data_IF_508459146837
#
_entry.id   IF_508459146837
#
_cell.length_a   1.000
_cell.length_b   1.000
_cell.length_c   1.000
_cell.angle_alpha   90.00
_cell.angle_beta   90.00
_cell.angle_gamma   90.00
#
_symmetry.space_group_name_H-M   'P 1'
#
loop_
_entity.id
_entity.type
_entity.pdbx_description
1 polymer ?
#
# COMPACT_ATOMS: atom_id res chain seq x y z
N UNK A 1 21.83 -20.80 13.00
CA UNK A 1 20.74 -19.79 13.41
C UNK A 1 19.52 -19.77 12.47
N UNK A 2 18.56 -20.51 12.38
CA UNK A 2 17.23 -20.80 11.63
C UNK A 2 16.58 -19.05 11.64
N UNK A 3 16.51 -18.47 10.83
CA UNK A 3 15.87 -17.08 10.98
C UNK A 3 14.29 -17.43 11.18
N UNK A 4 13.75 -16.91 12.31
CA UNK A 4 12.45 -17.52 12.97
C UNK A 4 11.58 -16.30 11.99
N UNK A 5 11.12 -16.77 10.48
CA UNK A 5 10.57 -16.00 10.01
C UNK A 5 8.86 -16.65 9.97
N UNK A 6 8.40 -15.73 10.99
CA UNK A 6 6.72 -16.12 11.35
C UNK A 6 5.97 -16.27 9.86
N UNK A 7 5.21 -17.54 10.07
CA UNK A 7 4.76 -18.27 8.30
C UNK A 7 3.58 -16.97 7.97
N UNK A 8 3.43 -15.97 9.02
CA UNK A 8 2.63 -14.61 8.36
C UNK A 8 2.81 -13.86 7.72
N UNK A 9 4.59 -13.58 8.13
CA UNK A 9 4.99 -12.53 6.98
C UNK A 9 5.00 -12.90 5.77
N UNK A 10 4.90 -14.25 5.35
CA UNK A 10 5.32 -14.15 3.81
C UNK A 10 3.66 -14.14 3.00
N UNK A 11 3.12 -14.33 3.94
CA UNK A 11 1.34 -13.88 3.12
C UNK A 11 1.20 -12.70 2.95
N UNK A 12 1.55 -11.62 4.10
CA UNK A 12 0.89 -10.77 4.06
C UNK A 12 2.11 -9.71 2.85
N UNK A 13 3.40 -9.89 2.35
CA UNK A 13 3.80 -9.73 1.32
C UNK A 13 3.48 -10.03 0.24
N UNK A 14 2.97 -11.60 0.16
CA UNK A 14 1.77 -11.87 -1.35
C UNK A 14 0.73 -11.09 -1.55
N UNK A 15 0.04 -10.50 -0.28
CA UNK A 15 -1.17 -9.35 -0.57
C UNK A 15 -0.69 -8.23 -1.62
N UNK A 16 0.76 -7.82 -0.78
CA UNK A 16 0.89 -6.65 -1.71
C UNK A 16 1.41 -6.59 -3.13
N UNK A 17 2.65 -7.96 -3.24
CA UNK A 17 3.15 -7.35 -4.13
C UNK A 17 3.14 -8.85 -5.60
N UNK A 18 2.02 -9.47 -4.90
CA UNK A 18 1.67 -10.93 -5.92
C UNK A 18 2.15 -12.07 -5.74
N UNK A 19 1.66 -13.14 -6.32
CA UNK A 19 2.61 -14.62 -5.83
C UNK A 19 3.73 -14.71 -6.24
N UNK A 20 4.35 -13.83 -7.24
CA UNK A 20 6.13 -14.28 -7.67
C UNK A 20 6.78 -13.59 -6.37
N UNK A 21 6.32 -12.51 -5.77
CA UNK A 21 7.31 -11.50 -5.20
C UNK A 21 8.05 -12.44 -4.39
N UNK A 22 8.22 -13.73 -4.16
CA UNK A 22 9.07 -14.42 -3.43
C UNK A 22 9.78 -15.54 -3.93
N UNK A 23 9.50 -15.50 -4.95
CA UNK A 23 9.73 -16.34 -5.89
C UNK A 23 12.12 -16.11 -5.65
N UNK A 24 12.53 -17.05 -5.59
CA UNK A 24 13.89 -17.33 -5.45
C UNK A 24 14.92 -17.20 -6.53
N UNK A 25 14.47 -16.94 -7.66
CA UNK A 25 15.07 -16.25 -8.89
C UNK A 25 14.13 -15.58 -9.25
N UNK A 26 13.74 -14.05 -9.73
CA UNK A 26 12.85 -13.11 -10.57
C UNK A 26 13.56 -13.49 -12.02
N UNK A 27 13.40 -13.95 -12.71
CA UNK A 27 13.76 -14.35 -14.55
C UNK A 27 13.63 -13.28 -15.75
N UNK A 28 12.43 -11.83 -14.78
CA UNK A 28 12.02 -10.80 -15.40
C UNK A 28 12.46 -9.44 -14.48
N UNK A 29 12.81 -8.24 -14.98
CA UNK A 29 12.92 -7.07 -14.47
C UNK A 29 11.56 -6.51 -13.68
N UNK A 30 10.50 -6.92 -14.03
CA UNK A 30 9.27 -6.77 -13.46
C UNK A 30 9.21 -7.55 -12.20
N UNK A 31 9.82 -8.63 -11.79
CA UNK A 31 9.62 -9.43 -10.53
C UNK A 31 10.68 -9.33 -10.16
N UNK A 32 11.84 -8.68 -10.63
CA UNK A 32 12.81 -8.42 -9.26
C UNK A 32 13.07 -7.30 -8.92
N UNK A 33 12.04 -6.12 -9.58
CA UNK A 33 11.40 -4.82 -8.83
C UNK A 33 10.33 -5.80 -7.74
N UNK A 34 9.48 -6.60 -7.78
CA UNK A 34 8.39 -7.00 -6.63
C UNK A 34 9.13 -7.39 -5.86
N UNK A 35 10.41 -7.90 -5.60
CA UNK A 35 11.45 -8.97 -5.17
C UNK A 35 11.38 -7.81 -3.95
N UNK A 36 12.01 -6.91 -4.80
CA UNK A 36 12.80 -5.92 -3.83
C UNK A 36 11.72 -5.02 -3.10
N UNK A 37 10.96 -4.79 -3.79
CA UNK A 37 9.44 -4.28 -2.37
C UNK A 37 9.27 -5.25 -1.47
N UNK A 38 8.69 -6.42 -1.84
CA UNK A 38 8.74 -7.31 -1.11
C UNK A 38 10.02 -7.39 0.25
N UNK A 39 11.01 -7.59 0.19
CA UNK A 39 12.13 -7.35 0.86
C UNK A 39 12.25 -6.23 1.53
N UNK A 40 11.70 -4.62 0.71
CA UNK A 40 11.51 -3.89 1.73
C UNK A 40 10.50 -3.26 2.44
N UNK A 41 9.49 -4.22 2.22
CA UNK A 41 7.81 -4.40 3.17
C UNK A 41 8.27 -5.14 4.08
N UNK A 42 9.30 -6.46 3.98
CA UNK A 42 9.18 -7.04 5.03
C UNK A 42 10.34 -6.47 5.92
N UNK A 43 11.37 -5.61 5.55
CA UNK A 43 12.46 -5.23 6.12
C UNK A 43 11.92 -3.74 7.30
N UNK A 44 10.66 -3.23 7.14
CA UNK A 44 9.59 -2.34 7.76
C UNK A 44 9.09 -3.47 8.58
N UNK A 45 8.31 -4.56 8.08
CA UNK A 45 7.12 -5.25 9.05
C UNK A 45 8.22 -5.86 10.48
N UNK A 46 9.38 -5.99 10.29
CA UNK A 46 10.51 -6.64 10.99
C UNK A 46 10.75 -5.20 12.08
N UNK A 47 10.82 -3.97 11.24
CA UNK A 47 10.87 -3.12 12.36
C UNK A 47 9.33 -2.33 13.13
N UNK A 48 8.18 -3.30 12.65
CA UNK A 48 6.99 -2.45 13.43
C UNK A 48 6.76 -3.35 14.42
N UNK A 49 7.55 -5.05 14.06
CA UNK A 49 7.43 -5.90 14.77
C UNK A 49 8.02 -5.63 16.39
N UNK A 50 9.47 -5.23 15.53
CA UNK A 50 9.94 -4.79 17.03
C UNK A 50 9.95 -3.58 17.98
N UNK A 51 9.27 -2.36 17.46
CA UNK A 51 8.32 -1.38 18.76
C UNK A 51 8.21 -1.87 20.01
N UNK A 52 7.29 -3.24 19.22
CA UNK A 52 6.68 -3.83 21.06
C UNK A 52 7.40 -3.63 22.45
N UNK A 53 8.77 -4.36 21.88
CA UNK A 53 10.11 -4.14 23.24
C UNK A 53 10.86 -3.22 23.20
N UNK A 54 10.89 -1.97 22.61
CA UNK A 54 10.98 -0.50 22.59
C UNK A 54 10.22 0.63 23.52
N UNK A 55 11.42 1.21 24.11
CA UNK A 55 10.96 2.60 25.26
C UNK A 55 10.01 3.26 24.08
N UNK A 56 9.23 3.96 24.74
CA UNK A 56 8.22 5.26 24.53
C UNK A 56 8.63 5.98 23.65
N UNK A 57 10.15 6.69 24.21
CA UNK A 57 10.38 7.51 23.38
C UNK A 57 11.13 7.10 21.58
N UNK A 58 11.44 5.59 21.42
CA UNK A 58 11.66 5.23 20.52
C UNK A 58 10.46 5.01 19.62
N UNK A 59 9.58 4.16 20.22
CA UNK A 59 8.47 3.79 19.57
C UNK A 59 7.79 5.78 18.61
N UNK A 60 7.65 6.75 19.81
CA UNK A 60 7.29 7.63 18.95
C UNK A 60 7.81 8.55 18.12
N UNK A 61 9.17 8.45 18.28
CA UNK A 61 10.11 9.06 17.12
C UNK A 61 10.41 8.25 16.06
N UNK A 62 10.27 7.01 16.31
CA UNK A 62 10.73 5.59 14.87
C UNK A 62 9.79 5.22 14.40
N UNK A 63 8.40 5.06 14.92
CA UNK A 63 7.17 4.06 14.68
C UNK A 63 6.65 5.46 13.72
N UNK A 64 6.42 6.55 13.62
CA UNK A 64 5.51 6.87 12.63
C UNK A 64 6.24 6.94 10.88
N UNK A 65 7.72 6.93 11.21
CA UNK A 65 9.04 6.89 9.90
C UNK A 65 8.38 5.57 9.54
N UNK A 66 8.17 4.46 10.51
CA UNK A 66 8.01 2.75 10.06
C UNK A 66 6.31 2.78 9.43
N UNK A 67 5.58 3.30 9.49
CA UNK A 67 4.26 3.31 9.14
C UNK A 67 4.08 4.24 7.93
N UNK A 68 4.92 5.01 7.59
CA UNK A 68 5.00 6.01 6.53
C UNK A 68 5.91 4.66 5.14
N UNK A 69 6.96 4.41 5.60
CA UNK A 69 7.82 3.97 5.03
C UNK A 69 6.82 2.57 4.59
N UNK A 70 5.89 1.67 5.33
CA UNK A 70 4.87 0.79 4.99
C UNK A 70 4.28 1.52 4.27
N UNK A 71 3.39 2.79 4.15
CA UNK A 71 2.82 3.35 2.67
C UNK A 71 3.15 3.17 2.16
N UNK A 72 4.43 3.93 1.74
CA UNK A 72 5.05 4.10 0.74
C UNK A 72 5.21 3.15 -0.10
N UNK A 73 5.85 2.04 0.64
CA UNK A 73 6.03 0.68 -0.53
C UNK A 73 5.32 0.08 -0.68
N UNK A 74 4.36 -0.01 0.28
CA UNK A 74 2.81 -0.95 0.00
C UNK A 74 2.39 -0.52 -1.60
N UNK A 75 2.09 1.06 -1.57
CA UNK A 75 1.59 1.96 -2.37
C UNK A 75 1.90 1.67 -3.85
N UNK A 76 3.58 1.72 -3.56
CA UNK A 76 4.06 1.39 -4.48
C UNK A 76 3.93 0.14 -5.45
N UNK A 77 3.90 -1.07 -4.55
CA UNK A 77 3.65 -2.51 -4.99
C UNK A 77 2.24 -2.30 -5.33
N UNK A 78 1.49 -1.34 -4.89
CA UNK A 78 0.08 -1.40 -5.73
C UNK A 78 0.11 -0.63 -7.09
N UNK A 79 0.23 0.27 -6.93
CA UNK A 79 0.74 1.07 -8.42
C UNK A 79 1.13 0.52 -9.38
N UNK A 80 2.85 -0.50 -8.75
CA UNK A 80 2.99 -1.35 -9.95
C UNK A 80 2.31 -2.79 -10.42
N UNK A 81 1.42 -2.92 -9.92
CA UNK A 81 0.37 -3.95 -9.81
C UNK A 81 -0.68 -3.93 -10.98
N UNK A 82 -1.07 -2.78 -11.14
CA UNK A 82 -2.12 -2.43 -11.94
C UNK A 82 -1.43 -1.15 -13.05
N UNK A 83 -0.25 -0.90 -12.85
CA UNK A 83 0.21 -0.46 -14.05
C UNK A 83 1.88 -0.93 -13.67
N UNK A 84 2.16 -2.12 -14.33
CA UNK A 84 3.69 -2.39 -14.42
C UNK A 84 4.53 -1.74 -15.24
N UNK A 85 4.51 -0.45 -16.13
CA UNK A 85 4.85 -0.43 -17.35
C UNK A 85 5.46 0.91 -16.54
N UNK A 86 4.56 1.71 -15.56
CA UNK A 86 5.52 2.63 -14.53
C UNK A 86 6.60 1.80 -13.62
N UNK A 87 6.96 1.02 -13.06
CA UNK A 87 7.98 1.03 -12.24
C UNK A 87 8.73 0.53 -13.19
N UNK A 88 8.46 -0.33 -14.23
CA UNK A 88 9.72 -0.51 -15.44
C UNK A 88 10.38 1.00 -15.97
N UNK A 89 9.76 1.74 -16.56
CA UNK A 89 10.16 2.76 -16.72
C UNK A 89 10.69 3.73 -15.53
N UNK A 90 10.35 3.55 -14.59
CA UNK A 90 10.94 4.21 -13.38
C UNK A 90 12.64 3.52 -13.25
N UNK A 91 12.66 2.42 -13.11
CA UNK A 91 13.96 1.62 -13.12
C UNK A 91 14.33 1.84 -14.58
N UNK A 92 13.97 1.82 -15.41
CA UNK A 92 15.03 1.86 -16.66
C UNK A 92 15.91 3.69 -16.31
N UNK A 93 15.10 4.18 -15.85
CA UNK A 93 15.45 5.55 -15.71
C UNK A 93 16.65 5.75 -14.47
N UNK A 94 16.50 5.32 -13.63
CA UNK A 94 17.04 4.70 -12.57
C UNK A 94 18.53 4.41 -12.54
N UNK A 95 18.29 3.00 -13.90
CA UNK A 95 19.71 2.25 -14.26
C UNK A 95 20.89 3.20 -14.88
N UNK A 96 20.23 4.16 -15.80
CA UNK A 96 20.51 4.82 -16.82
C UNK A 96 21.72 5.85 -16.13
N UNK A 97 22.66 6.21 -16.86
CA UNK A 97 24.05 6.65 -16.93
C UNK A 97 23.97 7.93 -16.41
N UNK A 98 23.08 8.90 -17.18
CA UNK A 98 22.33 10.14 -16.85
C UNK A 98 21.67 9.91 -15.21
N UNK A 99 21.76 8.88 -14.64
CA UNK A 99 20.94 8.64 -13.09
C UNK A 99 21.80 9.52 -11.85
N UNK A 100 21.19 11.10 -11.34
CA UNK A 100 21.87 11.85 -10.87
C UNK A 100 20.56 11.72 -9.65
N UNK A 101 22.06 11.52 -8.47
CA UNK A 101 20.77 11.42 -7.14
C UNK A 101 20.81 12.77 -6.68
N UNK A 102 21.36 13.65 -6.94
CA UNK A 102 21.03 15.26 -6.20
C UNK A 102 19.93 15.84 -6.79
N UNK A 103 19.13 15.60 -7.87
CA UNK A 103 18.46 16.32 -9.09
C UNK A 103 16.81 15.74 -8.56
N UNK A 104 16.29 16.29 -8.19
CA UNK A 104 14.62 15.76 -8.05
C UNK A 104 13.79 15.05 -9.09
N UNK A 105 13.39 14.26 -8.69
CA UNK A 105 13.43 13.06 -10.19
C UNK A 105 11.76 13.83 -10.66
N UNK A 106 11.30 14.02 -12.20
CA UNK A 106 10.01 14.14 -12.53
C UNK A 106 9.35 12.97 -12.64
N UNK A 107 10.21 11.54 -12.94
CA UNK A 107 9.35 10.47 -12.87
C UNK A 107 9.45 9.57 -11.86
N UNK A 108 9.75 9.89 -10.48
CA UNK A 108 9.71 9.34 -9.60
C UNK A 108 8.25 8.92 -9.29
N UNK A 109 7.99 8.10 -7.98
CA UNK A 109 6.27 8.27 -7.43
C UNK A 109 6.20 9.41 -6.69
N UNK A 110 5.15 9.99 -7.07
CA UNK A 110 4.61 10.96 -6.23
C UNK A 110 3.22 10.77 -5.32
N UNK A 111 3.38 11.45 -4.43
CA UNK A 111 2.00 11.53 -3.53
C UNK A 111 0.93 12.13 -4.35
N UNK A 112 1.08 13.47 -4.50
CA UNK A 112 -0.07 13.40 -6.08
C UNK A 112 0.58 13.36 -7.24
N UNK A 113 -0.53 12.66 -7.78
CA UNK A 113 -0.54 12.42 -9.48
C UNK A 113 -0.23 10.89 -9.43
N UNK A 114 0.67 10.46 -8.59
CA UNK A 114 0.48 9.25 -8.93
C UNK A 114 -0.53 7.80 -7.58
N UNK A 115 -0.07 8.77 -6.60
CA UNK A 115 -1.47 8.33 -5.58
C UNK A 115 -2.30 8.57 -5.26
N UNK A 116 -2.27 10.27 -5.13
CA UNK A 116 -3.84 11.05 -4.99
C UNK A 116 -3.97 11.86 -6.25
N UNK A 117 -5.07 12.24 -7.15
CA UNK A 117 -5.47 13.20 -7.76
C UNK A 117 -6.33 13.86 -7.44
N UNK A 118 -6.71 15.35 -8.34
CA UNK A 118 -7.37 16.04 -8.03
C UNK A 118 -8.87 15.76 -8.73
N UNK A 119 -10.04 15.79 -8.57
CA UNK A 119 -11.64 15.24 -9.20
C UNK A 119 -11.35 16.10 -10.35
N UNK A 120 -11.87 15.35 -11.15
CA UNK A 120 -12.32 15.55 -12.28
C UNK A 120 -14.04 15.25 -12.52
N UNK A 121 -14.47 16.36 -12.79
CA UNK A 121 -16.09 16.60 -13.18
C UNK A 121 -16.56 16.04 -14.32
N UNK A 122 -15.67 15.19 -15.62
CA UNK A 122 -16.32 14.75 -17.03
C UNK A 122 -15.25 13.75 -17.76
N UNK A 123 -14.97 12.45 -16.60
CA UNK A 123 -14.33 11.59 -17.03
C UNK A 123 -14.08 11.15 -18.04
N UNK A 124 -15.37 11.38 -18.86
CA UNK A 124 -15.51 9.93 -20.19
C UNK A 124 -16.05 11.03 -21.18
N UNK A 125 -15.88 12.68 -20.71
CA UNK A 125 -16.32 13.05 -22.41
C UNK A 125 -15.45 13.06 -23.32
N UNK A 126 -15.75 12.86 -24.66
CA UNK A 126 -14.59 13.21 -25.92
C UNK A 126 -14.01 14.09 -26.01
N UNK A 127 -14.06 14.98 -25.30
CA UNK A 127 -13.28 16.17 -25.19
C UNK A 127 -11.96 15.70 -24.59
N UNK A 128 -12.16 15.18 -23.94
CA UNK A 128 -10.61 14.98 -23.06
C UNK A 128 -9.54 13.79 -23.69
N UNK A 129 -8.42 14.87 -23.63
CA UNK A 129 -6.91 14.52 -24.27
C UNK A 129 -6.66 13.16 -23.29
N UNK A 130 -6.12 12.26 -24.11
CA UNK A 130 -5.75 11.09 -23.26
C UNK A 130 -4.32 11.25 -21.98
N UNK A 131 -3.15 12.76 -22.49
CA UNK A 131 -3.15 13.25 -21.66
C UNK A 131 -3.13 13.42 -20.42
N UNK A 132 -4.33 14.00 -20.86
CA UNK A 132 -4.75 14.46 -19.47
C UNK A 132 -5.98 13.30 -18.34
N UNK A 133 -5.58 12.15 -18.94
CA UNK A 133 -6.20 10.88 -17.97
C UNK A 133 -5.05 10.61 -17.01
N UNK A 134 -6.04 10.83 -15.91
CA UNK A 134 -4.32 10.55 -14.57
C UNK A 134 -4.50 9.42 -14.40
N UNK A 135 -3.70 8.05 -14.17
CA UNK A 135 -3.58 6.90 -13.27
C UNK A 135 -3.47 7.18 -12.08
N UNK A 136 -3.50 7.99 -11.25
CA UNK A 136 -3.01 7.87 -9.69
C UNK A 136 -3.84 6.77 -9.11
N UNK A 137 -3.69 6.06 -8.40
CA UNK A 137 -4.46 4.62 -7.48
C UNK A 137 -5.36 5.04 -7.01
N UNK A 138 -5.52 6.70 -6.28
CA UNK A 138 -7.38 6.40 -5.65
C UNK A 138 -7.65 7.35 -6.62
N UNK A 139 -7.14 7.67 -7.88
CA UNK A 139 -7.94 9.09 -8.88
C UNK A 139 -9.42 8.21 -9.60
N UNK A 140 -10.04 9.67 -9.91
CA UNK A 140 -11.43 8.95 -10.64
C UNK A 140 -11.54 8.15 -11.47
N UNK A 141 -10.48 8.34 -12.22
CA UNK A 141 -10.76 7.07 -13.71
C UNK A 141 -10.10 5.57 -12.89
N UNK A 142 -9.22 5.57 -12.00
CA UNK A 142 -9.04 4.15 -12.03
C UNK A 142 -10.23 3.73 -10.28
N UNK A 143 -10.84 4.78 -9.79
CA UNK A 143 -12.43 4.22 -9.15
C UNK A 143 -13.16 3.67 -9.94
N UNK A 144 -13.44 4.56 -11.34
CA UNK A 144 -14.50 3.55 -12.43
C UNK A 144 -14.12 2.61 -13.04
N UNK A 145 -13.01 2.54 -13.34
CA UNK A 145 -12.88 1.48 -14.40
C UNK A 145 -12.11 0.31 -12.96
N UNK A 146 -11.22 0.36 -12.32
CA UNK A 146 -10.57 -0.34 -11.22
C UNK A 146 -10.92 -1.09 -9.99
N UNK A 147 -10.91 0.02 -8.84
CA UNK A 147 -11.72 0.06 -7.96
C UNK A 147 -13.09 -0.73 -7.81
N UNK A 148 -14.22 -0.20 -8.40
CA UNK A 148 -15.48 -0.74 -8.42
C UNK A 148 -15.53 -1.93 -8.89
N UNK A 149 -15.11 -2.16 -9.76
CA UNK A 149 -15.11 -3.63 -10.73
C UNK A 149 -14.28 -4.54 -9.60
N UNK A 150 -13.54 -4.44 -8.90
CA UNK A 150 -12.65 -5.47 -7.87
C UNK A 150 -13.01 -5.42 -6.82
N UNK A 151 -13.80 -4.66 -5.96
CA UNK A 151 -14.74 -4.44 -5.23
C UNK A 151 -16.25 -5.31 -5.46
N UNK A 152 -16.37 -5.05 -6.29
CA UNK A 152 -17.92 -6.19 -6.99
C UNK A 152 -17.50 -7.56 -6.83
N UNK A 153 -16.33 -7.53 -7.73
CA UNK A 153 -15.63 -8.73 -7.60
C UNK A 153 -15.21 -10.03 -6.74
N UNK A 154 -14.99 -9.14 -5.11
CA UNK A 154 -14.35 -9.40 -4.13
C UNK A 154 -15.73 -10.17 -3.28
N UNK A 155 -16.72 -9.34 -3.15
CA UNK A 155 -18.09 -9.51 -2.82
C UNK A 155 -18.46 -10.38 -3.71
N UNK A 156 -18.46 -11.29 -4.39
CA UNK A 156 -19.01 -12.06 -5.03
C UNK A 156 -18.49 -13.55 -5.05
N UNK A 157 -17.26 -13.28 -4.86
CA UNK A 157 -16.07 -14.18 -4.64
C UNK A 157 -16.28 -14.69 -3.28
N UNK A 158 -16.67 -13.47 -2.04
CA UNK A 158 -16.80 -14.45 -0.40
C UNK A 158 -18.45 -14.82 -0.27
N UNK A 159 -17.70 -15.99 0.67
CA UNK A 159 -19.07 -16.91 1.13
C UNK A 159 -19.55 -16.15 2.05
N UNK A 160 -20.63 -16.09 2.15
CA UNK A 160 -21.97 -14.92 3.19
C UNK A 160 -21.80 -15.33 4.79
N UNK A 161 -20.68 -16.37 4.77
CA UNK A 161 -20.16 -16.83 6.53
C UNK A 161 -18.93 -16.51 6.70
N UNK A 162 -18.22 -15.83 6.03
CA UNK A 162 -16.88 -15.80 6.38
C UNK A 162 -16.75 -14.20 7.82
N UNK A 163 -16.20 -15.66 8.76
CA UNK A 163 -15.98 -15.35 10.15
C UNK A 163 -14.62 -13.73 10.52
N UNK A 164 -14.36 -13.22 9.00
CA UNK A 164 -13.49 -12.31 9.32
C UNK A 164 -14.03 -10.99 9.41
N UNK A 165 -13.65 -10.09 10.72
CA UNK A 165 -14.53 -8.72 11.17
C UNK A 165 -13.94 -7.67 9.96
N UNK A 166 -12.82 -7.54 9.18
CA UNK A 166 -12.13 -6.67 8.20
C UNK A 166 -13.08 -7.24 7.08
N UNK A 167 -12.98 -8.16 6.99
CA UNK A 167 -13.61 -8.71 5.55
C UNK A 167 -14.78 -8.29 4.94
N UNK A 168 -15.52 -8.53 6.26
CA UNK A 168 -17.20 -7.59 6.48
C UNK A 168 -17.24 -6.22 6.67
N UNK A 169 -16.14 -5.76 7.33
CA UNK A 169 -15.97 -4.16 7.00
C UNK A 169 -15.69 -3.72 5.80
N UNK A 170 -15.06 -4.54 4.99
CA UNK A 170 -14.46 -4.04 3.50
C UNK A 170 -15.61 -3.75 2.76
N UNK A 171 -16.73 -5.30 3.03
CA UNK A 171 -17.62 -5.59 1.85
C UNK A 171 -18.89 -4.73 2.60
N UNK A 172 -18.72 -4.28 3.47
CA UNK A 172 -20.06 -3.27 3.74
C UNK A 172 -19.84 -1.92 3.48
N UNK A 173 -18.59 -1.34 2.21
CA UNK A 173 -18.47 0.08 1.67
C UNK A 173 -18.85 -0.44 0.74
N UNK A 174 -19.91 0.35 0.13
CA UNK A 174 -20.26 0.35 -1.36
C UNK A 174 -19.27 0.62 -2.37
N UNK A 175 -19.23 -0.41 -3.55
CA UNK A 175 -18.09 0.06 -4.24
C UNK A 175 -17.59 1.14 -5.09
N UNK A 176 -18.74 2.06 -4.92
CA UNK A 176 -18.28 3.70 -5.76
C UNK A 176 -17.94 4.63 -4.75
N UNK A 177 -17.94 3.98 -3.68
CA UNK A 177 -17.49 4.96 -2.43
C UNK A 177 -16.01 4.28 -1.96
N UNK A 178 -15.75 3.22 -2.28
CA UNK A 178 -14.68 2.58 -1.88
C UNK A 178 -13.14 3.48 -1.97
N UNK A 179 -12.96 3.76 -3.44
CA UNK A 179 -11.60 4.77 -3.69
C UNK A 179 -11.61 6.58 -3.00
N UNK A 180 -12.68 6.77 -3.32
CA UNK A 180 -13.41 7.98 -1.77
C UNK A 180 -12.88 7.99 -0.56
N UNK A 181 -13.58 7.23 0.04
CA UNK A 181 -13.33 6.41 1.46
C UNK A 181 -11.33 5.93 1.71
N UNK A 182 -10.51 5.24 0.86
CA UNK A 182 -9.65 5.22 0.70
C UNK A 182 -8.38 6.35 0.68
N UNK A 183 -8.90 7.02 -0.65
CA UNK A 183 -8.30 8.40 -0.78
C UNK A 183 -8.44 9.43 0.41
N UNK A 184 -9.31 9.66 1.22
CA UNK A 184 -9.57 10.31 3.15
C UNK A 184 -8.65 9.74 3.43
N UNK A 185 -8.78 8.48 4.64
CA UNK A 185 -7.99 7.73 5.42
C UNK A 185 -6.89 7.91 4.68
N UNK A 186 -5.88 7.51 3.47
CA UNK A 186 -4.77 7.50 3.41
C UNK A 186 -4.22 8.53 3.42
N UNK A 187 -5.20 9.61 2.77
CA UNK A 187 -4.23 11.23 2.30
C UNK A 187 -4.46 11.59 4.57
N UNK A 188 -5.35 11.29 5.34
CA UNK A 188 -5.25 11.80 6.12
C UNK A 188 -4.07 11.28 7.11
N UNK A 189 -3.83 10.01 7.31
CA UNK A 189 -3.02 9.27 7.61
C UNK A 189 -1.40 9.71 6.75
N UNK A 190 -1.31 9.57 6.24
CA UNK A 190 -0.17 10.41 5.05
C UNK A 190 0.59 11.68 5.66
N UNK A 191 -1.01 12.79 5.85
CA UNK A 191 -0.33 14.10 6.68
C UNK A 191 -0.27 13.78 8.43
N UNK A 192 -0.91 12.67 8.68
CA UNK A 192 -0.63 12.94 10.28
C UNK A 192 0.82 12.62 10.33
N UNK A 193 1.36 11.17 9.68
CA UNK A 193 2.48 10.63 9.78
C UNK A 193 3.16 11.77 9.54
N UNK A 194 3.57 12.06 8.48
CA UNK A 194 4.26 13.50 7.48
C UNK A 194 4.46 14.40 8.58
N UNK A 195 3.48 14.70 9.86
CA UNK A 195 4.05 15.94 10.90
C UNK A 195 5.13 15.75 11.92
N UNK A 196 5.11 13.77 12.26
CA UNK A 196 5.92 13.47 13.13
C UNK A 196 7.15 13.41 12.39
N UNK A 197 7.33 13.04 11.43
CA UNK A 197 8.94 12.56 10.79
C UNK A 197 9.41 14.05 10.01
N UNK A 198 8.91 15.08 9.83
CA UNK A 198 8.74 16.38 9.83
C UNK A 198 9.26 17.18 10.79
N UNK A 199 10.80 17.44 11.23
CA UNK A 199 11.23 17.92 11.60
C UNK A 199 10.75 20.02 11.71
N UNK A 200 9.58 20.22 11.00
CA UNK A 200 9.33 21.24 10.79
C UNK A 200 8.54 21.82 11.90
N UNK A 201 8.02 21.05 13.00
CA UNK A 201 7.23 21.08 13.98
C UNK A 201 8.46 21.14 15.05
N UNK A 202 7.99 22.40 15.58
CA UNK A 202 9.19 23.39 16.78
C UNK A 202 8.88 22.80 17.85
N UNK A 203 7.56 21.99 18.17
CA UNK A 203 6.94 21.23 19.60
C UNK A 203 7.70 19.92 19.35
N UNK A 204 8.33 19.38 20.80
CA UNK A 204 8.25 18.11 21.30
C UNK A 204 7.32 17.18 20.28
N UNK A 205 7.92 15.87 19.47
CA UNK A 205 7.33 14.97 18.99
C UNK A 205 6.52 14.32 20.02
N UNK A 206 7.59 14.26 21.64
CA UNK A 206 6.39 13.78 22.61
C UNK A 206 5.47 14.33 22.56
N UNK A 207 5.09 15.29 22.32
CA UNK A 207 3.52 16.25 22.82
C UNK A 207 2.83 15.87 21.90
N UNK A 208 2.67 15.44 20.24
CA UNK A 208 1.75 15.25 19.42
C UNK A 208 1.55 13.96 19.28
N UNK A 209 2.22 12.79 19.97
CA UNK A 209 1.80 11.15 19.72
C UNK A 209 2.39 10.38 21.07
N UNK A 210 1.84 10.14 21.77
CA UNK A 210 2.23 8.91 22.53
C UNK A 210 2.21 7.60 22.30
N UNK A 211 2.67 6.31 22.42
CA UNK A 211 2.80 5.24 22.03
C UNK A 211 1.56 4.48 21.88
N UNK A 212 0.14 5.23 22.33
CA UNK A 212 -0.82 4.71 21.58
C UNK A 212 -1.32 5.21 20.68
N UNK A 213 -1.18 6.49 20.31
CA UNK A 213 -1.33 7.14 18.87
C UNK A 213 -0.36 6.67 17.96
N UNK A 214 0.63 6.27 17.91
CA UNK A 214 1.49 5.93 17.25
C UNK A 214 1.07 4.41 17.22
N UNK A 215 0.72 3.56 17.58
CA UNK A 215 0.32 2.37 17.53
C UNK A 215 -1.11 2.18 17.02
N UNK A 216 -1.69 3.06 17.06
CA UNK A 216 -3.41 2.90 16.37
C UNK A 216 -2.80 3.51 14.79
N UNK A 217 -1.79 4.80 14.79
CA UNK A 217 -1.31 4.81 13.28
C UNK A 217 -0.56 4.07 12.41
N UNK A 218 -0.03 2.79 12.98
CA UNK A 218 0.47 2.10 12.50
C UNK A 218 -0.68 1.19 12.39
N UNK A 219 -1.81 0.53 13.18
CA UNK A 219 -3.04 -0.29 12.99
C UNK A 219 -3.52 0.28 11.31
N UNK A 220 -3.72 1.89 11.66
CA UNK A 220 -4.89 2.48 10.47
C UNK A 220 -3.75 1.91 9.14
N UNK A 221 -2.90 2.42 9.35
CA UNK A 221 -2.02 2.60 8.14
C UNK A 221 -1.65 0.99 7.42
N UNK A 222 -1.49 -0.05 8.35
CA UNK A 222 -1.15 -1.23 7.74
C UNK A 222 -2.90 -1.83 7.15
N UNK A 223 -3.66 -1.69 8.10
CA UNK A 223 -5.09 -1.73 7.19
C UNK A 223 -5.56 -1.45 6.39
N UNK A 224 -5.35 -0.31 6.04
CA UNK A 224 -5.88 0.54 5.15
C UNK A 224 -5.33 0.05 4.03
N UNK A 225 -4.06 0.07 3.90
CA UNK A 225 -2.98 -0.52 2.85
C UNK A 225 -3.58 -1.79 2.13
N UNK A 226 -3.58 -2.95 2.92
CA UNK A 226 -3.55 -3.99 2.73
C UNK A 226 -5.38 -4.24 2.47
N UNK A 227 -6.49 -3.56 2.86
CA UNK A 227 -7.62 -3.50 2.10
C UNK A 227 -7.80 -3.85 0.95
N UNK A 228 -7.04 -2.45 0.28
CA UNK A 228 -6.24 -1.81 -1.17
C UNK A 228 -5.73 -2.89 -2.11
N UNK A 229 -4.93 -3.68 -0.85
CA UNK A 229 -4.15 -4.66 -1.71
C UNK A 229 -4.96 -6.07 -1.95
N UNK A 230 -5.71 -6.42 -1.29
CA UNK A 230 -6.88 -7.66 -0.97
C UNK A 230 -7.86 -7.50 -2.54
N UNK A 231 -8.11 -5.70 -2.76
CA UNK A 231 -9.18 -5.74 -3.95
C UNK A 231 -8.53 -5.57 -4.78
N UNK A 232 -7.14 -5.22 -5.39
CA UNK A 232 -5.97 -5.32 -6.19
C UNK A 232 -6.24 -6.62 -6.46
N UNK A 233 -6.26 -8.18 -5.67
CA UNK A 233 -6.11 -9.31 -6.48
C UNK A 233 -7.27 -9.66 -7.16
N UNK A 234 -8.62 -8.87 -6.98
CA UNK A 234 -9.71 -9.36 -8.15
C UNK A 234 -9.95 -8.19 -8.75
N UNK A 235 -9.02 -7.51 -9.46
CA UNK A 235 -8.76 -6.45 -10.85
C UNK A 235 -8.43 -7.73 -11.65
N UNK A 236 -8.87 -8.02 -12.56
CA UNK A 236 -8.36 -8.69 -13.77
C UNK A 236 -7.08 -8.89 -14.63
N UNK A 237 -6.60 -7.32 -14.66
CA UNK A 237 -5.48 -6.82 -15.31
C UNK A 237 -4.39 -6.85 -14.65
N UNK A 238 -4.64 -6.74 -13.07
CA UNK A 238 -3.26 -6.83 -11.90
C UNK A 238 -2.61 -7.15 -12.04
N UNK A 239 -0.91 -7.29 -11.78
CA UNK A 239 -0.06 -8.51 -12.38
C UNK A 239 0.26 -9.23 -11.34
N UNK A 240 0.12 -10.65 -11.49
CA UNK A 240 0.58 -11.76 -10.33
C UNK A 240 -0.23 -11.83 -9.25
N UNK A 241 -1.71 -11.77 -9.03
CA UNK A 241 -2.36 -12.07 -8.55
C UNK A 241 -2.45 -13.28 -7.99
N UNK A 242 -3.15 -13.30 -6.82
CA UNK A 242 -3.12 -14.47 -5.98
C UNK A 242 -4.97 -15.18 -6.81
N UNK A 243 -4.91 -16.21 -6.34
CA UNK A 243 -6.37 -16.89 -6.24
C UNK A 243 -7.66 -15.73 -5.70
N UNK A 244 -8.44 -15.95 -5.76
CA UNK A 244 -9.64 -15.47 -4.77
C UNK A 244 -9.13 -16.00 -3.28
N UNK A 245 -9.27 -17.22 -3.44
CA UNK A 245 -9.45 -17.91 -1.98
C UNK A 245 -8.30 -18.18 -1.38
N UNK A 246 -6.88 -17.91 -2.28
CA UNK A 246 -5.77 -17.41 -1.31
C UNK A 246 -5.42 -16.15 -0.80
N UNK A 247 -6.18 -14.88 -1.78
CA UNK A 247 -6.23 -13.77 -1.77
C UNK A 247 -6.90 -13.61 -0.21
N UNK A 248 -8.06 -14.07 0.00
CA UNK A 248 -8.88 -13.90 1.14
C UNK A 248 -8.54 -14.57 2.32
N UNK A 249 -7.84 -15.95 2.14
CA UNK A 249 -6.97 -16.81 3.20
C UNK A 249 -5.27 -15.93 3.67
N UNK A 250 -4.85 -14.84 2.77
CA UNK A 250 -3.68 -14.67 3.22
C UNK A 250 -4.65 -13.05 4.32
N UNK A 251 -5.42 -12.31 3.72
CA UNK A 251 -6.00 -11.21 4.23
C UNK A 251 -6.52 -11.05 5.82
N UNK A 252 -7.12 -12.61 5.67
CA UNK A 252 -7.64 -13.13 6.98
C UNK A 252 -6.25 -13.52 8.14
N UNK A 253 -5.34 -14.25 7.32
CA UNK A 253 -4.39 -14.41 8.44
C UNK A 253 -3.94 -13.02 8.85
N UNK A 254 -3.74 -12.17 7.58
CA UNK A 254 -3.12 -11.11 8.31
C UNK A 254 -4.13 -10.17 9.73
N UNK A 255 -5.12 -10.31 9.36
CA UNK A 255 -5.83 -9.23 10.37
C UNK A 255 -5.82 -10.27 11.21
N UNK A 256 -4.70 -11.02 11.69
CA UNK A 256 -4.58 -11.61 12.92
C UNK A 256 -2.81 -11.34 13.26
N UNK A 257 -2.96 -10.49 12.77
CA UNK A 257 -1.67 -9.90 13.16
C UNK A 257 -1.43 -8.81 14.04
N UNK A 258 -1.32 -9.10 15.56
CA UNK A 258 -0.78 -7.72 16.14
C UNK A 258 -0.02 -6.84 16.26
N UNK A 259 0.03 -5.56 15.56
CA UNK A 259 0.89 -4.72 15.43
C UNK A 259 1.48 -3.93 16.61
N UNK A 260 1.00 -3.48 17.64
CA UNK A 260 1.61 -2.73 19.21
C UNK A 260 1.33 -3.52 20.13
N UNK A 261 1.19 -4.65 20.97
CA UNK A 261 0.48 -4.33 22.67
C UNK A 261 1.61 -3.74 23.54
#
# INVERSE_FOLDING_TARGET
>A
MAENRLPQQAGVLNLFCGKSALAPDPDTDIKRIFSHLASSLNSVAMGIGRLKEQPDDYVMLYGPFLARAWMEVSLTALIGRLDPFRLLTIQRMQLSTNYETAIPWKSAIRWQGDIMAKGSKDLFSPNVDVKDIHRALFGDYYDHLVWRNGIESLADAVPLDVGSRGLTELLAIPANSFCARKREAIGSLYSELSKSIHFESVTPAVSLNDRVTVAELLERTIRETAEAALVCHFVPHAYDSLSANEAIHEFSNFELFEVVQ
#
